data_IF_472512567418
#
_entry.id   IF_472512567418
#
_cell.length_a   1.000
_cell.length_b   1.000
_cell.length_c   1.000
_cell.angle_alpha   90.00
_cell.angle_beta   90.00
_cell.angle_gamma   90.00
#
_symmetry.space_group_name_H-M   'P 1'
#
loop_
_entity.id
_entity.type
_entity.pdbx_description
1 polymer ?
#
# COMPACT_ATOMS: atom_id res chain seq x y z
N UNK A 1 9.47 -30.44 9.39
CA UNK A 1 10.06 -30.23 10.46
C UNK A 1 10.85 -29.40 9.12
N UNK A 2 11.08 -27.35 9.91
CA UNK A 2 11.77 -26.48 9.09
C UNK A 2 13.37 -27.06 9.18
N UNK A 3 14.34 -26.98 8.52
CA UNK A 3 15.59 -27.50 8.08
C UNK A 3 16.27 -26.77 9.06
N UNK A 4 17.02 -27.18 9.47
CA UNK A 4 18.25 -26.71 11.42
C UNK A 4 18.66 -25.60 11.08
N UNK A 5 19.05 -25.28 9.60
CA UNK A 5 19.38 -23.90 9.22
C UNK A 5 18.55 -22.82 9.43
N UNK A 6 17.50 -22.43 9.57
CA UNK A 6 16.42 -21.60 9.74
C UNK A 6 15.91 -21.42 11.41
N UNK A 7 16.59 -22.19 12.26
CA UNK A 7 16.26 -22.40 13.72
C UNK A 7 16.45 -20.84 14.01
N UNK A 8 17.87 -20.53 14.34
CA UNK A 8 17.75 -19.50 14.77
C UNK A 8 17.16 -18.23 14.23
N UNK A 9 16.70 -17.88 13.00
CA UNK A 9 15.75 -17.40 12.03
C UNK A 9 14.52 -17.17 12.47
N UNK A 10 13.83 -17.94 12.74
CA UNK A 10 12.47 -18.41 13.89
C UNK A 10 12.46 -17.61 15.35
N UNK A 11 13.66 -18.08 16.11
CA UNK A 11 14.03 -17.95 17.30
C UNK A 11 13.88 -16.07 17.45
N UNK A 12 14.90 -15.26 16.35
CA UNK A 12 14.74 -13.93 16.52
C UNK A 12 13.14 -13.32 16.14
N UNK A 13 12.55 -14.21 14.94
CA UNK A 13 11.43 -13.80 14.78
C UNK A 13 10.38 -14.07 15.81
N UNK A 14 10.39 -14.95 16.64
CA UNK A 14 9.27 -14.98 17.53
C UNK A 14 9.73 -13.91 19.07
N UNK A 15 11.08 -13.65 19.23
CA UNK A 15 11.30 -12.77 20.23
C UNK A 15 10.22 -11.67 19.25
N UNK A 16 10.42 -11.17 18.08
CA UNK A 16 10.11 -9.79 17.75
C UNK A 16 8.68 -9.97 17.55
N UNK A 17 7.71 -10.85 17.51
CA UNK A 17 6.66 -11.08 17.37
C UNK A 17 5.96 -10.84 18.76
N UNK A 18 6.84 -11.55 19.74
CA UNK A 18 6.05 -11.25 21.35
C UNK A 18 6.14 -10.29 21.81
N UNK A 19 7.20 -9.22 21.24
CA UNK A 19 7.21 -7.60 21.73
C UNK A 19 6.20 -7.14 21.04
N UNK A 20 5.93 -7.29 19.58
CA UNK A 20 4.92 -6.52 19.15
C UNK A 20 3.59 -6.89 19.71
N UNK A 21 3.27 -8.57 19.57
CA UNK A 21 2.29 -8.42 20.73
C UNK A 21 1.37 -7.96 21.81
N UNK A 22 2.82 -7.19 22.46
CA UNK A 22 2.78 -6.85 23.63
C UNK A 22 2.65 -5.37 23.23
N UNK A 23 2.96 -4.59 22.39
CA UNK A 23 2.62 -3.61 21.79
C UNK A 23 1.29 -3.83 21.39
N UNK A 24 0.73 -4.26 20.73
CA UNK A 24 -0.89 -4.36 20.20
C UNK A 24 -1.87 -4.59 21.50
N UNK A 25 -1.54 -5.17 22.44
CA UNK A 25 -2.21 -5.33 23.59
C UNK A 25 -2.15 -4.25 24.73
N UNK A 26 -1.38 -3.12 24.32
CA UNK A 26 -1.28 -1.86 25.35
C UNK A 26 -2.64 -1.12 25.50
N UNK A 27 -2.96 -1.21 26.55
CA UNK A 27 -4.56 -0.43 26.75
C UNK A 27 -4.52 1.06 25.54
N UNK A 28 -3.42 1.60 25.55
CA UNK A 28 -3.58 2.47 24.63
C UNK A 28 -3.75 2.52 23.28
N UNK A 29 -3.65 1.28 22.60
CA UNK A 29 -3.83 1.44 21.66
C UNK A 29 -6.04 1.10 21.65
N UNK A 30 -6.49 0.95 22.23
CA UNK A 30 -7.94 0.82 22.18
C UNK A 30 -8.17 3.04 22.54
N UNK A 31 -7.27 3.33 23.40
CA UNK A 31 -7.50 4.84 23.09
C UNK A 31 -7.09 5.46 21.92
N UNK A 32 -6.49 5.26 21.31
CA UNK A 32 -5.63 5.60 19.92
C UNK A 32 -7.01 5.24 19.22
N UNK A 33 -7.61 3.70 18.91
CA UNK A 33 -8.53 3.63 18.01
C UNK A 33 -9.77 4.60 18.37
N UNK A 34 -10.49 4.55 19.26
CA UNK A 34 -11.10 5.83 19.98
C UNK A 34 -10.79 7.44 19.25
N UNK A 35 -9.85 7.65 19.37
CA UNK A 35 -9.46 8.85 18.91
C UNK A 35 -9.22 9.33 17.18
N UNK A 36 -9.25 7.88 17.21
CA UNK A 36 -9.01 7.72 15.11
C UNK A 36 -10.30 7.81 15.40
N UNK A 37 -11.22 7.31 15.66
CA UNK A 37 -13.16 6.58 15.52
C UNK A 37 -13.22 8.42 15.45
N UNK A 38 -12.98 9.09 16.45
CA UNK A 38 -13.39 10.16 16.78
C UNK A 38 -13.08 11.20 15.13
N UNK A 39 -11.79 11.31 15.21
CA UNK A 39 -11.70 12.47 14.38
C UNK A 39 -11.95 12.38 12.80
N UNK A 40 -12.17 10.79 12.53
CA UNK A 40 -12.61 10.22 10.79
C UNK A 40 -13.58 10.69 10.89
N UNK A 41 -14.87 10.73 11.91
CA UNK A 41 -16.01 11.10 12.37
C UNK A 41 -16.43 12.61 12.63
N UNK A 42 -15.71 13.25 12.22
CA UNK A 42 -15.75 14.85 12.41
C UNK A 42 -15.95 15.10 13.73
N UNK A 43 -15.17 14.16 14.82
CA UNK A 43 -16.03 14.93 15.85
C UNK A 43 -14.74 15.82 16.62
N UNK A 44 -14.77 16.67 17.29
CA UNK A 44 -14.00 17.22 18.25
C UNK A 44 -12.34 16.61 18.92
N UNK A 45 -11.73 16.47 18.67
CA UNK A 45 -10.42 15.71 19.44
C UNK A 45 -9.34 16.45 19.61
N UNK A 46 -8.17 16.27 20.34
CA UNK A 46 -6.93 16.69 19.92
C UNK A 46 -6.55 16.54 18.40
N UNK A 47 -5.25 17.23 17.93
CA UNK A 47 -4.86 16.95 16.71
C UNK A 47 -4.16 15.40 17.19
N UNK A 48 -4.81 14.32 15.93
CA UNK A 48 -3.15 13.38 15.83
C UNK A 48 -2.44 12.97 15.38
N UNK A 49 -1.31 12.56 15.99
CA UNK A 49 -0.21 12.71 15.25
C UNK A 49 0.65 10.96 14.89
N UNK A 50 1.34 10.79 13.69
CA UNK A 50 1.93 9.77 12.70
C UNK A 50 3.42 10.02 12.51
N UNK A 51 3.81 9.37 13.03
CA UNK A 51 5.67 9.99 12.33
C UNK A 51 5.60 8.88 11.86
N UNK A 52 4.85 8.85 10.88
CA UNK A 52 5.67 7.30 9.87
C UNK A 52 6.64 7.73 8.78
N UNK A 53 6.66 9.12 8.21
CA UNK A 53 7.49 9.90 7.48
C UNK A 53 8.75 9.28 7.63
N UNK A 54 9.39 8.93 5.87
CA UNK A 54 10.46 8.06 5.84
C UNK A 54 10.65 6.80 6.73
N UNK A 55 9.68 6.02 6.79
CA UNK A 55 10.15 4.91 7.64
C UNK A 55 10.57 4.10 6.52
N UNK A 56 10.41 3.94 5.53
CA UNK A 56 10.65 2.70 4.22
C UNK A 56 11.91 3.06 3.56
N UNK A 57 12.25 4.60 4.05
CA UNK A 57 13.44 4.98 3.40
C UNK A 57 15.06 5.34 4.16
N UNK A 58 14.40 6.19 4.80
CA UNK A 58 15.82 6.59 5.90
C UNK A 58 15.69 5.53 7.22
N UNK A 59 14.79 5.08 7.67
CA UNK A 59 14.90 3.97 8.60
C UNK A 59 15.25 2.97 7.90
N UNK A 60 14.99 2.39 7.16
CA UNK A 60 15.56 1.02 6.19
C UNK A 60 16.89 1.71 6.21
N UNK A 61 17.76 2.21 5.46
CA UNK A 61 18.61 2.40 5.14
C UNK A 61 19.20 3.16 6.95
N UNK A 62 18.95 3.63 7.58
CA UNK A 62 20.10 3.77 8.85
C UNK A 62 19.74 2.78 9.93
N UNK A 63 18.10 2.53 10.33
CA UNK A 63 18.22 1.57 11.68
C UNK A 63 18.36 0.26 11.11
N UNK A 64 17.95 -0.14 9.87
CA UNK A 64 16.99 -1.77 9.40
C UNK A 64 17.43 -1.64 8.08
N UNK A 65 19.07 -1.55 7.56
CA UNK A 65 19.85 -2.03 6.71
C UNK A 65 19.99 -3.35 6.48
N UNK A 66 20.45 -4.47 5.56
CA UNK A 66 20.88 -5.62 5.55
C UNK A 66 21.57 -5.64 6.28
N UNK A 67 22.72 -4.95 6.44
CA UNK A 67 23.60 -5.56 7.22
C UNK A 67 23.24 -5.35 8.65
N UNK A 68 22.49 -4.73 9.17
CA UNK A 68 21.69 -4.81 10.53
C UNK A 68 20.61 -6.10 10.89
N UNK A 69 20.07 -6.61 9.79
CA UNK A 69 19.59 -7.69 9.86
C UNK A 69 20.52 -9.18 10.21
N UNK A 70 19.49 -9.76 11.04
CA UNK A 70 20.03 -11.03 11.77
C UNK A 70 19.93 -12.72 10.94
N UNK A 71 18.35 -12.70 10.45
CA UNK A 71 17.76 -13.63 9.80
C UNK A 71 18.94 -13.52 8.54
N UNK A 72 19.35 -14.96 7.84
CA UNK A 72 19.56 -15.42 6.79
C UNK A 72 18.97 -16.03 5.95
N UNK A 73 17.72 -16.32 6.06
CA UNK A 73 16.51 -16.73 4.83
C UNK A 73 16.17 -15.33 4.27
N UNK A 74 16.15 -15.34 2.92
CA UNK A 74 15.36 -13.65 2.91
C UNK A 74 13.76 -13.50 3.21
N UNK A 75 12.59 -14.76 3.48
CA UNK A 75 11.59 -15.18 3.91
C UNK A 75 11.64 -13.97 5.02
N UNK A 76 12.09 -14.69 5.95
CA UNK A 76 11.93 -14.16 7.51
C UNK A 76 13.27 -12.73 7.82
N UNK A 77 14.12 -12.45 7.32
CA UNK A 77 14.93 -11.50 7.51
C UNK A 77 13.67 -10.06 6.42
N UNK A 78 12.66 -10.15 5.88
CA UNK A 78 11.95 -9.35 5.47
C UNK A 78 10.91 -9.00 6.17
N UNK A 79 10.80 -9.75 7.28
CA UNK A 79 9.87 -10.63 8.39
C UNK A 79 10.12 -9.69 9.61
N UNK A 80 11.56 -10.18 9.82
CA UNK A 80 12.41 -9.33 10.83
C UNK A 80 12.31 -7.66 10.41
N UNK A 81 13.04 -7.29 9.51
CA UNK A 81 12.50 -5.70 9.16
C UNK A 81 11.38 -5.41 9.40
N UNK A 82 10.37 -5.91 8.80
CA UNK A 82 8.72 -5.56 8.73
C UNK A 82 8.37 -5.31 10.64
N UNK A 83 9.24 -6.34 11.63
CA UNK A 83 8.47 -6.19 12.77
C UNK A 83 9.25 -5.54 13.56
N UNK A 84 10.36 -5.32 13.08
CA UNK A 84 11.69 -4.39 14.13
C UNK A 84 11.58 -2.64 13.68
N UNK A 85 10.83 -2.49 12.37
CA UNK A 85 10.22 -0.87 11.88
C UNK A 85 8.88 -0.67 12.88
N UNK A 86 8.12 -1.85 12.86
CA UNK A 86 7.13 -1.53 13.52
C UNK A 86 6.85 -1.63 14.96
N UNK A 87 8.20 -2.11 15.91
CA UNK A 87 8.60 -1.49 17.12
C UNK A 87 9.15 -0.56 17.12
N UNK A 88 10.01 -0.37 16.09
CA UNK A 88 10.99 0.98 16.30
C UNK A 88 9.25 2.32 16.27
N UNK A 89 8.45 1.94 15.30
CA UNK A 89 7.94 3.50 15.30
C UNK A 89 6.49 3.37 16.70
N UNK A 90 6.56 2.16 17.19
CA UNK A 90 5.94 2.09 18.33
C UNK A 90 6.73 2.89 19.80
N UNK A 91 8.55 3.05 19.90
CA UNK A 91 8.82 3.83 20.57
C UNK A 91 8.60 4.75 20.65
N UNK A 92 8.38 5.52 19.01
CA UNK A 92 7.97 6.67 19.27
C UNK A 92 6.79 7.55 20.14
N UNK A 93 5.84 6.89 20.85
CA UNK A 93 4.73 6.82 21.04
C UNK A 93 3.60 7.85 20.76
N UNK A 94 3.65 7.96 19.44
CA UNK A 94 2.73 8.45 18.72
C UNK A 94 1.33 7.95 18.48
N UNK A 95 0.40 8.63 18.53
CA UNK A 95 -1.10 8.16 17.59
C UNK A 95 -1.46 6.78 17.13
N UNK A 96 0.19 5.48 16.39
CA UNK A 96 -0.23 4.84 15.59
C UNK A 96 -1.04 3.89 16.09
N UNK A 97 -1.88 3.17 15.18
CA UNK A 97 -2.51 1.95 16.11
C UNK A 97 -2.01 1.09 15.67
N UNK A 98 -1.15 -0.40 16.64
CA UNK A 98 -0.96 -1.47 16.08
C UNK A 98 -2.02 -2.28 16.51
N UNK A 99 -2.43 -3.20 15.03
CA UNK A 99 -2.94 -3.89 15.31
C UNK A 99 -2.86 -5.52 16.18
N UNK A 100 -3.17 -6.23 16.64
CA UNK A 100 -2.90 -7.63 17.28
C UNK A 100 -3.22 -9.02 16.35
N UNK A 101 -2.33 -8.43 15.08
CA UNK A 101 -2.47 -9.32 13.74
C UNK A 101 -1.25 -9.37 13.42
N UNK A 102 -0.80 -9.81 11.98
CA UNK A 102 0.53 -9.63 11.35
C UNK A 102 -0.41 -10.11 10.08
N UNK A 103 -0.25 -8.72 9.20
CA UNK A 103 -0.58 -8.90 7.99
C UNK A 103 0.66 -9.29 6.82
N UNK A 104 0.31 -10.92 5.84
CA UNK A 104 0.47 -11.05 4.86
C UNK A 104 0.18 -10.58 4.10
N UNK A 105 1.20 -10.29 2.81
CA UNK A 105 0.34 -10.03 1.47
C UNK A 105 0.41 -11.51 0.57
N UNK A 106 -0.84 -11.65 0.05
CA UNK A 106 -1.34 -12.73 -0.77
C UNK A 106 0.01 -12.74 -2.09
N UNK A 107 0.61 -13.84 -3.33
CA UNK A 107 1.45 -13.21 -4.08
C UNK A 107 0.74 -13.24 -5.66
N UNK A 108 0.63 -11.96 -5.72
CA UNK A 108 0.41 -11.86 -6.69
C UNK A 108 0.74 -12.13 -8.35
N UNK A 109 0.31 -13.02 -9.45
CA UNK A 109 0.85 -12.63 -10.46
C UNK A 109 1.78 -11.07 -10.98
N UNK A 110 0.98 -10.28 -11.17
CA UNK A 110 1.86 -9.01 -11.11
C UNK A 110 1.85 -8.21 -9.91
N UNK A 111 2.85 -7.66 -9.58
CA UNK A 111 2.98 -6.51 -8.27
C UNK A 111 3.61 -5.28 -8.76
N UNK A 112 4.08 -4.60 -7.90
CA UNK A 112 4.80 -3.37 -7.76
C UNK A 112 6.02 -3.32 -8.84
N UNK A 113 6.07 -2.61 -9.45
CA UNK A 113 6.83 -2.26 -11.06
C UNK A 113 6.41 -2.88 -11.98
N UNK A 114 5.67 -3.46 -12.19
CA UNK A 114 5.06 -3.87 -13.62
C UNK A 114 3.62 -4.55 -13.61
N UNK A 115 3.03 -3.90 -12.67
CA UNK A 115 1.33 -3.48 -12.37
C UNK A 115 0.87 -3.60 -14.06
N UNK A 116 0.64 -2.54 -14.78
CA UNK A 116 0.94 -2.33 -16.15
C UNK A 116 1.07 -3.60 -17.40
N UNK A 117 1.94 -4.17 -16.70
CA UNK A 117 2.12 -5.41 -17.56
C UNK A 117 3.42 -4.97 -18.46
N UNK A 118 4.23 -4.24 -18.42
CA UNK A 118 5.97 -3.14 -18.58
C UNK A 118 6.53 -2.99 -17.65
N UNK A 119 7.82 -3.41 -17.45
CA UNK A 119 8.86 -2.47 -16.21
C UNK A 119 9.07 -1.24 -15.79
N UNK A 120 8.62 -0.73 -14.30
CA UNK A 120 8.50 0.33 -13.99
C UNK A 120 10.05 0.63 -13.78
N UNK A 121 10.84 1.32 -14.65
CA UNK A 121 12.55 1.03 -14.02
C UNK A 121 13.02 2.53 -13.90
N UNK A 122 14.25 2.64 -13.11
CA UNK A 122 14.38 3.85 -12.77
C UNK A 122 16.14 3.75 -12.76
N UNK A 123 16.72 4.82 -12.63
CA UNK A 123 17.87 5.14 -12.37
C UNK A 123 18.21 5.68 -11.12
N UNK A 124 19.26 5.06 -10.66
CA UNK A 124 19.76 5.40 -9.55
C UNK A 124 20.93 6.83 -9.43
N UNK A 125 20.50 7.31 -8.39
CA UNK A 125 21.24 8.52 -8.28
C UNK A 125 22.81 8.14 -8.22
N UNK A 126 23.47 9.44 -8.82
CA UNK A 126 25.10 9.40 -8.51
C UNK A 126 25.81 9.62 -7.51
N UNK A 127 24.54 9.82 -6.34
CA UNK A 127 24.96 10.01 -4.25
C UNK A 127 24.37 9.47 -3.69
N UNK A 128 24.64 8.72 -3.12
CA UNK A 128 23.91 8.15 -1.90
C UNK A 128 22.93 8.41 -1.25
N UNK A 129 21.24 8.68 -1.12
CA UNK A 129 20.26 8.96 -0.30
C UNK A 129 19.45 10.43 -1.51
N UNK A 130 20.60 10.26 -3.11
CA UNK A 130 19.55 11.10 -3.81
C UNK A 130 18.69 10.89 -4.65
N UNK A 131 17.56 12.01 -5.37
CA UNK A 131 16.60 11.26 -5.88
C UNK A 131 16.86 10.50 -6.91
N UNK A 132 15.89 9.36 -7.22
CA UNK A 132 16.37 8.82 -8.35
C UNK A 132 14.91 9.21 -9.12
N UNK A 133 15.36 8.76 -10.69
CA UNK A 133 14.38 9.31 -11.82
C UNK A 133 13.79 7.95 -12.01
N UNK A 134 12.20 7.72 -12.52
CA UNK A 134 12.04 7.00 -13.05
C UNK A 134 12.99 7.04 -15.00
N UNK A 135 12.53 5.45 -15.39
CA UNK A 135 12.51 5.93 -16.94
C UNK A 135 11.79 5.22 -17.43
N UNK A 136 10.64 6.33 -17.74
CA UNK A 136 9.46 5.99 -18.48
C UNK A 136 9.62 5.22 -19.64
N UNK A 137 8.50 4.04 -19.41
CA UNK A 137 8.37 2.92 -20.92
C UNK A 137 7.64 3.78 -21.64
N UNK A 138 6.59 4.94 -21.37
CA UNK A 138 6.10 5.23 -22.36
C UNK A 138 6.88 6.42 -23.30
N UNK A 139 7.78 6.35 -23.93
CA UNK A 139 8.43 7.76 -24.88
C UNK A 139 7.68 7.99 -26.42
N UNK A 140 6.77 6.87 -27.18
CA UNK A 140 5.74 7.83 -27.74
C UNK A 140 4.47 6.82 -27.71
N UNK A 141 3.28 7.43 -27.87
CA UNK A 141 2.08 7.05 -27.78
C UNK A 141 1.74 5.14 -28.82
N UNK A 142 2.63 4.97 -29.60
CA UNK A 142 3.01 3.63 -30.32
C UNK A 142 2.60 2.71 -28.70
N UNK A 143 3.91 2.98 -27.86
CA UNK A 143 3.77 2.20 -26.60
C UNK A 143 3.42 2.08 -25.81
N UNK A 144 1.88 2.79 -26.05
CA UNK A 144 0.67 2.11 -25.12
C UNK A 144 0.06 0.98 -25.32
N UNK A 145 0.55 0.51 -26.65
CA UNK A 145 -0.14 -0.74 -27.08
C UNK A 145 0.41 -2.00 -26.40
N UNK A 146 1.82 -1.43 -25.38
CA UNK A 146 2.40 -2.58 -24.72
C UNK A 146 2.22 -2.58 -23.14
N UNK A 147 1.27 -1.74 -22.87
CA UNK A 147 0.19 -1.84 -21.78
C UNK A 147 -0.82 -2.68 -21.39
N UNK A 148 -1.10 -3.46 -20.63
CA UNK A 148 -1.62 -4.62 -19.97
C UNK A 148 -2.68 -4.01 -19.06
N UNK A 149 -4.08 -4.32 -19.26
CA UNK A 149 -4.56 -4.42 -17.82
C UNK A 149 -4.03 -4.87 -16.59
N UNK A 150 -4.02 -4.15 -15.11
CA UNK A 150 -3.49 -5.41 -14.12
C UNK A 150 -4.52 -6.36 -13.85
N UNK A 151 -4.46 -7.61 -13.98
CA UNK A 151 -5.27 -9.05 -13.72
C UNK A 151 -5.36 -9.17 -11.86
N UNK A 152 -6.78 -9.48 -12.01
CA UNK A 152 -6.69 -9.99 -10.32
C UNK A 152 -6.28 -11.44 -10.02
N UNK A 153 -4.86 -12.03 -9.91
CA UNK A 153 -4.46 -13.26 -10.64
C UNK A 153 -3.17 -13.48 -8.56
N UNK A 154 -3.87 -14.34 -7.97
CA UNK A 154 -3.04 -14.92 -7.06
C UNK A 154 -2.53 -16.12 -7.43
N UNK A 155 -1.31 -16.12 -7.21
CA UNK A 155 -0.58 -17.40 -6.77
C UNK A 155 -0.86 -18.34 -5.64
N UNK A 156 -1.49 -19.32 -5.84
CA UNK A 156 -2.26 -19.70 -4.57
C UNK A 156 -1.10 -20.83 -3.63
N UNK A 157 -0.34 -21.07 -4.47
CA UNK A 157 0.55 -22.00 -4.31
C UNK A 157 1.53 -22.04 -3.58
N UNK A 158 1.99 -20.09 -3.98
CA UNK A 158 3.16 -19.31 -3.12
C UNK A 158 2.67 -19.03 -1.75
N UNK A 159 1.53 -18.32 -2.15
CA UNK A 159 0.58 -17.37 -0.91
C UNK A 159 0.49 -19.00 0.19
N UNK A 160 0.12 -19.83 0.10
CA UNK A 160 0.10 -20.94 1.27
C UNK A 160 1.37 -21.18 1.71
N UNK A 161 2.20 -21.53 0.66
CA UNK A 161 3.71 -21.98 1.21
C UNK A 161 3.92 -20.54 2.15
N UNK A 162 4.20 -19.11 1.78
CA UNK A 162 4.41 -18.15 2.63
C UNK A 162 3.28 -18.17 4.26
N UNK A 163 2.45 -18.38 4.00
CA UNK A 163 1.57 -18.36 5.14
C UNK A 163 1.87 -19.61 6.14
N UNK A 164 2.08 -20.42 5.99
CA UNK A 164 2.30 -22.07 6.45
C UNK A 164 4.10 -21.67 7.23
N UNK A 165 4.77 -20.89 6.36
CA UNK A 165 6.30 -20.84 6.59
C UNK A 165 6.40 -19.69 7.73
N UNK A 166 5.38 -18.85 8.08
CA UNK A 166 5.26 -17.61 8.35
C UNK A 166 4.32 -18.08 10.22
N UNK A 167 3.23 -19.28 9.42
CA UNK A 167 2.41 -19.86 11.02
C UNK A 167 3.42 -20.25 11.68
N UNK A 168 4.11 -21.03 11.35
CA UNK A 168 5.04 -22.44 11.60
C UNK A 168 5.95 -21.16 12.17
N UNK A 169 6.30 -20.25 12.25
CA UNK A 169 7.24 -19.78 13.11
C UNK A 169 6.73 -18.85 14.04
N UNK A 170 5.73 -18.09 14.21
CA UNK A 170 4.80 -16.65 14.69
C UNK A 170 3.70 -17.04 15.26
N UNK A 171 3.13 -17.99 14.03
CA UNK A 171 1.32 -18.11 14.04
C UNK A 171 0.75 -18.36 15.55
N UNK A 172 1.68 -18.50 16.40
CA UNK A 172 1.26 -19.52 17.75
C UNK A 172 1.34 -17.82 18.87
N UNK A 173 2.04 -16.96 18.30
CA UNK A 173 2.20 -15.99 19.15
C UNK A 173 1.11 -14.60 18.80
N UNK A 174 1.06 -14.30 17.02
CA UNK A 174 0.21 -13.65 16.57
C UNK A 174 -0.55 -14.05 15.31
N UNK A 175 -1.98 -14.37 14.92
CA UNK A 175 -3.03 -14.46 14.27
C UNK A 175 -2.16 -13.61 13.02
N UNK A 176 -2.20 -14.41 11.74
CA UNK A 176 -1.71 -14.17 11.12
C UNK A 176 -2.61 -13.75 9.62
N UNK A 177 -3.21 -12.32 9.38
CA UNK A 177 -4.07 -12.09 8.09
C UNK A 177 -3.43 -11.85 7.17
N UNK A 178 -3.86 -13.19 6.11
CA UNK A 178 -3.51 -12.95 4.37
C UNK A 178 -4.37 -11.51 3.63
N UNK A 179 -3.74 -11.03 3.25
CA UNK A 179 -4.54 -9.54 2.60
C UNK A 179 -4.30 -10.57 0.81
N UNK A 180 -5.56 -10.42 0.70
CA UNK A 180 -5.63 -11.31 -0.77
C UNK A 180 -6.59 -9.74 -1.65
N UNK A 181 -6.81 -8.43 -1.52
CA UNK A 181 -7.05 -7.18 -1.98
C UNK A 181 -6.38 -7.32 -3.36
N UNK A 182 -7.04 -6.53 -3.74
CA UNK A 182 -6.49 -6.25 -5.49
C UNK A 182 -5.12 -5.29 -5.19
N UNK A 183 -4.70 -5.33 -6.62
CA UNK A 183 -3.15 -5.42 -6.49
C UNK A 183 -3.73 -3.45 -6.53
N UNK A 184 -4.66 -2.91 -7.65
CA UNK A 184 -4.71 -1.65 -7.67
C UNK A 184 -5.74 -1.08 -6.40
N UNK A 185 -4.66 -0.98 -5.46
CA UNK A 185 -5.26 -0.01 -4.47
C UNK A 185 -4.07 0.62 -4.09
N UNK A 186 -4.19 2.03 -2.76
CA UNK A 186 -3.14 3.43 -2.81
C UNK A 186 -2.64 3.51 -4.02
N UNK A 187 -1.67 3.86 -4.01
CA UNK A 187 -0.86 4.28 -5.58
C UNK A 187 -1.03 3.49 -6.62
N UNK A 188 -1.06 2.47 -6.60
CA UNK A 188 -1.62 1.51 -8.21
C UNK A 188 -3.32 1.91 -8.40
N UNK A 189 -3.81 2.77 -7.43
CA UNK A 189 -5.90 3.02 -7.54
C UNK A 189 -5.63 4.37 -7.68
N UNK A 190 -4.99 5.21 -7.74
CA UNK A 190 -5.06 6.74 -7.87
C UNK A 190 -5.06 7.36 -9.31
N UNK A 191 -4.37 6.45 -10.24
CA UNK A 191 -3.57 6.52 -11.83
C UNK A 191 -2.35 7.75 -11.52
N UNK A 192 -2.41 8.44 -10.65
CA UNK A 192 -1.71 9.61 -10.89
C UNK A 192 -0.28 9.00 -10.72
N UNK A 193 -0.19 8.28 -9.26
CA UNK A 193 1.85 7.62 -9.43
C UNK A 193 2.07 7.07 -10.59
N UNK A 194 1.23 5.82 -11.35
CA UNK A 194 1.72 5.48 -12.15
C UNK A 194 1.68 5.99 -13.44
N UNK A 195 0.68 6.99 -13.80
CA UNK A 195 0.95 7.78 -15.24
C UNK A 195 2.23 8.38 -15.36
N UNK A 196 2.51 8.66 -13.80
CA UNK A 196 3.81 9.66 -14.31
C UNK A 196 5.16 8.43 -14.30
N UNK A 197 5.06 7.56 -13.60
CA UNK A 197 5.86 6.06 -13.67
C UNK A 197 5.85 6.09 -14.98
N UNK A 198 4.95 6.07 -15.75
CA UNK A 198 4.69 5.16 -17.05
C UNK A 198 5.06 6.34 -18.35
N UNK A 199 4.37 7.71 -17.84
CA UNK A 199 5.11 8.30 -19.61
C UNK A 199 6.14 9.46 -18.55
N UNK A 200 6.46 9.76 -17.82
CA UNK A 200 7.28 11.08 -17.10
C UNK A 200 6.29 12.18 -16.86
N UNK A 201 6.85 12.61 -15.54
CA UNK A 201 6.25 14.17 -15.30
C UNK A 201 5.78 14.78 -15.70
N UNK A 202 7.15 15.23 -16.63
CA UNK A 202 7.59 16.61 -17.90
C UNK A 202 6.78 16.23 -18.52
N UNK A 203 6.47 15.32 -19.54
CA UNK A 203 5.73 14.66 -20.30
C UNK A 203 4.16 14.42 -20.45
N UNK A 204 4.03 13.95 -19.22
CA UNK A 204 2.67 14.11 -18.92
C UNK A 204 2.09 16.09 -18.98
N UNK A 205 2.78 16.23 -18.40
CA UNK A 205 2.01 17.89 -18.48
C UNK A 205 2.08 18.30 -19.71
N UNK A 206 3.20 18.07 -20.70
CA UNK A 206 3.04 18.84 -21.69
C UNK A 206 2.02 18.20 -22.91
N UNK A 207 1.93 16.68 -22.33
CA UNK A 207 0.95 15.95 -23.27
C UNK A 207 -0.76 16.79 -23.02
N UNK A 208 -0.89 17.31 -21.83
CA UNK A 208 -1.86 18.11 -21.63
C UNK A 208 -2.14 19.08 -22.76
N UNK A 209 -1.14 19.47 -22.69
CA UNK A 209 -1.53 20.42 -24.36
C UNK A 209 -1.15 20.05 -26.01
N UNK A 210 -0.67 19.37 -25.77
CA UNK A 210 0.24 18.80 -26.90
C UNK A 210 -0.47 18.08 -27.58
N UNK A 211 -1.02 16.81 -26.42
CA UNK A 211 -1.77 15.25 -27.06
C UNK A 211 -2.68 14.85 -26.08
N UNK A 212 -3.62 15.91 -25.96
CA UNK A 212 -4.70 16.16 -24.97
C UNK A 212 -5.86 14.80 -24.92
N UNK A 213 -5.76 14.24 -26.45
CA UNK A 213 -7.00 12.97 -26.52
C UNK A 213 -5.98 11.80 -26.58
N UNK A 214 -5.10 11.55 -26.69
CA UNK A 214 -4.18 10.70 -26.47
C UNK A 214 -3.56 10.28 -24.95
N UNK A 215 -3.59 11.69 -24.38
CA UNK A 215 -3.89 11.45 -23.05
C UNK A 215 -5.08 10.94 -21.80
N UNK A 216 -6.13 11.37 -22.60
CA UNK A 216 -7.36 11.11 -22.41
C UNK A 216 -7.99 9.94 -22.30
N UNK A 217 -7.21 9.03 -23.10
CA UNK A 217 -7.56 7.23 -24.15
C UNK A 217 -6.42 7.05 -23.37
N UNK A 218 -5.41 7.30 -22.54
CA UNK A 218 -4.35 6.44 -22.00
C UNK A 218 -5.18 6.44 -20.18
N UNK A 219 -6.12 7.52 -19.57
CA UNK A 219 -6.08 7.64 -18.58
C UNK A 219 -7.76 7.24 -18.27
N UNK A 220 -8.35 6.41 -19.57
CA UNK A 220 -9.30 5.83 -19.58
C UNK A 220 -8.99 4.58 -19.48
N UNK A 221 -8.41 4.01 -20.28
CA UNK A 221 -7.79 2.87 -19.98
C UNK A 221 -7.05 2.23 -18.70
N UNK A 222 -6.45 3.75 -18.14
CA UNK A 222 -5.92 3.42 -16.30
C UNK A 222 -6.75 2.95 -15.51
N UNK A 223 -8.19 4.01 -15.91
CA UNK A 223 -8.80 4.10 -14.84
C UNK A 223 -10.03 2.63 -15.12
N UNK A 224 -9.95 1.68 -15.99
CA UNK A 224 -11.13 0.71 -16.71
C UNK A 224 -10.54 -0.56 -16.22
N UNK A 225 -9.04 -0.76 -16.47
CA UNK A 225 -7.86 -0.80 -15.92
C UNK A 225 -8.05 -1.51 -14.00
N UNK A 226 -8.15 -0.38 -13.77
CA UNK A 226 -8.21 -0.83 -11.84
C UNK A 226 -10.00 -0.88 -11.47
N UNK A 227 -10.78 -0.20 -11.98
CA UNK A 227 -12.24 -0.45 -11.79
C UNK A 227 -12.09 -2.14 -12.26
N UNK A 228 -11.32 -2.71 -13.10
CA UNK A 228 -11.24 -4.37 -13.60
C UNK A 228 -11.37 -5.50 -12.34
N UNK A 229 -9.93 -4.84 -12.28
CA UNK A 229 -8.88 -5.45 -11.18
C UNK A 229 -9.57 -5.63 -9.70
N UNK A 230 -10.07 -4.30 -9.74
CA UNK A 230 -11.09 -4.26 -8.27
C UNK A 230 -12.55 -5.04 -7.97
N UNK A 231 -12.75 -5.26 -9.26
CA UNK A 231 -14.34 -5.71 -9.40
C UNK A 231 -14.05 -7.04 -8.93
N UNK A 232 -12.84 -7.76 -9.85
CA UNK A 232 -12.67 -9.32 -10.18
C UNK A 232 -11.54 -9.78 -8.64
N UNK A 233 -11.15 -8.80 -7.81
CA UNK A 233 -10.90 -9.15 -6.71
C UNK A 233 -12.54 -9.23 -5.36
N UNK A 234 -13.43 -8.32 -5.79
CA UNK A 234 -14.65 -8.02 -5.23
C UNK A 234 -15.46 -9.10 -5.30
N UNK A 235 -15.31 -9.49 -6.77
CA UNK A 235 -16.31 -10.83 -7.19
C UNK A 235 -15.43 -12.17 -6.77
N UNK A 236 -14.63 -12.43 -6.63
CA UNK A 236 -14.01 -13.03 -5.39
C UNK A 236 -13.45 -13.49 -4.24
N UNK A 237 -14.15 -12.79 -3.92
CA UNK A 237 -14.32 -12.50 -2.14
C UNK A 237 -13.03 -12.00 -1.57
N UNK A 238 -12.47 -11.37 -2.08
CA UNK A 238 -10.63 -11.00 -1.53
C UNK A 238 -10.68 -9.80 -0.49
N UNK A 239 -11.39 -9.23 -0.71
CA UNK A 239 -11.44 -7.91 0.24
C UNK A 239 -11.75 -8.46 1.80
N UNK A 240 -10.53 -7.79 2.95
CA UNK A 240 -11.11 -8.00 3.87
C UNK A 240 -11.15 -6.44 4.35
N UNK A 241 -11.79 -6.53 6.18
CA UNK A 241 -11.74 -4.90 6.74
C UNK A 241 -10.09 -4.80 7.13
N UNK A 242 -9.20 -5.85 7.25
CA UNK A 242 -7.96 -5.81 7.42
C UNK A 242 -7.42 -4.50 6.16
N UNK A 243 -8.22 -4.81 5.23
CA UNK A 243 -7.63 -4.22 3.35
C UNK A 243 -7.99 -2.69 3.39
N UNK A 244 -8.63 -2.15 4.54
CA UNK A 244 -9.19 -0.69 4.60
C UNK A 244 -8.28 0.47 4.48
N UNK A 245 -8.14 1.36 3.78
CA UNK A 245 -6.88 2.10 3.45
C UNK A 245 -6.79 3.36 3.72
N UNK A 246 -6.68 4.05 4.41
CA UNK A 246 -6.32 5.92 4.88
C UNK A 246 -5.27 6.41 4.64
N UNK A 247 -5.03 7.15 4.57
CA UNK A 247 -3.55 8.58 4.65
C UNK A 247 -2.99 7.45 5.95
N UNK A 248 -4.24 7.92 7.23
CA UNK A 248 -3.47 7.86 8.47
C UNK A 248 -4.04 6.60 9.00
N UNK A 249 -5.27 6.41 9.78
CA UNK A 249 -5.96 4.76 10.42
C UNK A 249 -7.21 4.93 9.63
N UNK A 250 -7.55 4.02 9.58
CA UNK A 250 -9.06 3.59 8.63
C UNK A 250 -10.33 3.40 9.53
N UNK A 251 -9.81 4.05 11.12
CA UNK A 251 -11.19 4.30 11.75
C UNK A 251 -12.13 5.11 11.57
N UNK A 252 -13.56 5.21 11.07
CA UNK A 252 -14.36 5.70 11.49
C UNK A 252 -15.92 5.11 11.93
N UNK A 253 -17.02 5.73 12.20
CA UNK A 253 -18.57 4.99 12.57
C UNK A 253 -19.16 4.69 11.29
N UNK A 254 -18.80 5.26 10.36
CA UNK A 254 -19.39 5.16 9.28
C UNK A 254 -19.14 3.73 8.50
N UNK A 255 -17.92 3.01 8.89
CA UNK A 255 -17.17 1.60 8.67
C UNK A 255 -17.10 0.79 9.32
N UNK A 256 -16.95 -0.66 9.34
CA UNK A 256 -16.46 -1.54 10.40
C UNK A 256 -15.18 -1.59 10.83
N UNK A 257 -14.47 -1.43 12.04
CA UNK A 257 -12.91 -1.36 12.48
C UNK A 257 -12.57 -2.43 11.55
N UNK A 258 -11.26 -2.24 10.95
CA UNK A 258 -9.93 -3.08 10.51
C UNK A 258 -10.09 -4.40 11.57
N UNK A 259 -10.39 -5.48 10.85
CA UNK A 259 -10.77 -7.12 11.51
C UNK A 259 -9.61 -7.93 10.55
N UNK A 260 -9.08 -8.69 11.25
CA UNK A 260 -8.32 -10.53 10.67
C UNK A 260 -9.37 -10.88 10.20
N UNK A 261 -9.12 -11.96 8.99
CA UNK A 261 -9.67 -13.09 8.71
C UNK A 261 -11.30 -12.72 8.08
N UNK A 262 -11.26 -11.57 7.85
CA UNK A 262 -12.71 -11.02 7.23
C UNK A 262 -12.93 -10.71 5.56
N UNK A 263 -12.49 -11.96 4.93
CA UNK A 263 -12.45 -11.83 3.51
C UNK A 263 -14.18 -11.75 3.27
N UNK A 264 -14.39 -11.33 2.20
CA UNK A 264 -15.82 -11.46 1.39
C UNK A 264 -16.31 -9.72 1.80
N UNK A 265 -15.40 -8.85 1.98
CA UNK A 265 -16.47 -7.32 2.19
C UNK A 265 -16.53 -6.80 1.09
N UNK A 266 -17.56 -5.87 1.05
CA UNK A 266 -17.78 -4.99 -0.15
C UNK A 266 -17.09 -3.62 -0.30
N UNK A 267 -16.31 -3.24 -1.52
CA UNK A 267 -15.98 -2.12 -1.14
C UNK A 267 -16.35 -1.11 -0.66
N UNK A 268 -17.68 -0.91 -1.22
CA UNK A 268 -18.68 -0.12 -0.09
C UNK A 268 -18.81 -0.15 1.30
N UNK A 269 -17.88 -0.73 2.20
CA UNK A 269 -17.99 -1.10 3.48
C UNK A 269 -16.62 -0.95 3.99
N UNK A 270 -15.77 -0.56 3.10
CA UNK A 270 -14.24 0.09 3.20
C UNK A 270 -13.86 1.23 2.72
N UNK A 271 -12.84 1.74 3.72
CA UNK A 271 -11.79 3.34 3.04
C UNK A 271 -11.22 2.88 1.59
N UNK A 272 -11.07 4.34 1.04
CA UNK A 272 -9.98 3.84 0.14
C UNK A 272 -9.63 5.69 0.21
N UNK A 273 -7.88 5.21 -0.13
CA UNK A 273 -6.91 6.28 -0.02
C UNK A 273 -6.89 6.55 -1.59
N UNK A 274 -6.67 7.85 -2.12
CA UNK A 274 -6.22 8.35 -3.05
C UNK A 274 -5.41 9.64 -3.26
N UNK A 275 -4.30 9.53 -4.29
CA UNK A 275 -3.56 11.11 -4.05
C UNK A 275 -3.57 11.45 -6.02
N UNK A 276 -3.24 12.80 -5.81
CA UNK A 276 -2.78 13.44 -6.87
C UNK A 276 -1.68 14.49 -7.01
N UNK A 277 -0.69 13.38 -6.55
CA UNK A 277 0.61 14.33 -5.64
C UNK A 277 1.45 14.89 -7.29
N UNK A 278 1.56 14.11 -8.10
CA UNK A 278 2.03 14.33 -9.48
C UNK A 278 1.39 15.30 -10.12
N UNK A 279 -0.11 15.67 -9.55
CA UNK A 279 -0.30 17.08 -10.21
C UNK A 279 -0.86 18.35 -9.75
N UNK A 280 0.55 18.29 -8.43
CA UNK A 280 0.53 19.21 -7.38
C UNK A 280 0.73 20.80 -8.75
N UNK A 281 1.42 20.66 -9.97
CA UNK A 281 1.38 22.14 -10.59
C UNK A 281 0.72 22.24 -11.62
N UNK A 282 -0.53 21.76 -11.60
CA UNK A 282 -1.63 22.19 -12.88
C UNK A 282 -2.32 23.14 -12.25
N UNK A 283 -3.48 23.47 -12.80
CA UNK A 283 -4.55 24.11 -12.19
C UNK A 283 -5.73 23.43 -11.85
N UNK A 284 -6.70 24.05 -10.91
CA UNK A 284 -7.53 23.18 -10.54
C UNK A 284 -8.62 22.36 -11.93
N UNK A 285 -8.78 22.97 -12.76
CA UNK A 285 -9.69 22.88 -13.77
C UNK A 285 -8.45 21.71 -14.55
N UNK A 286 -7.47 21.55 -14.72
CA UNK A 286 -6.66 20.74 -15.42
C UNK A 286 -6.40 19.53 -14.46
N UNK A 287 -6.54 19.40 -13.32
CA UNK A 287 -6.62 18.59 -12.59
C UNK A 287 -8.13 17.50 -12.47
N UNK A 288 -8.94 18.66 -12.83
CA UNK A 288 -10.45 17.95 -12.75
C UNK A 288 -10.72 17.11 -14.46
N UNK A 289 -10.25 17.73 -15.46
CA UNK A 289 -10.13 17.38 -16.30
C UNK A 289 -9.31 16.26 -16.88
N UNK A 290 -7.68 16.14 -16.49
CA UNK A 290 -6.83 14.97 -16.99
C UNK A 290 -6.77 13.86 -15.35
N UNK A 291 -7.52 14.34 -14.63
CA UNK A 291 -7.26 13.30 -13.33
C UNK A 291 -8.33 13.45 -12.89
N UNK A 292 -9.18 14.12 -12.18
CA UNK A 292 -10.41 13.76 -10.96
C UNK A 292 -11.46 13.14 -11.44
N UNK A 293 -11.78 13.46 -13.08
CA UNK A 293 -12.91 12.25 -13.50
C UNK A 293 -12.25 11.31 -13.66
N UNK A 294 -11.46 10.98 -14.25
CA UNK A 294 -11.20 9.17 -14.04
C UNK A 294 -10.94 8.50 -12.94
N UNK A 295 -10.63 9.31 -11.69
CA UNK A 295 -10.53 8.63 -10.33
C UNK A 295 -11.74 8.22 -9.92
N UNK A 296 -12.88 9.79 -9.73
CA UNK A 296 -14.23 9.16 -9.30
C UNK A 296 -15.27 8.23 -9.02
N UNK A 297 -15.21 7.49 -10.73
CA UNK A 297 -15.45 6.44 -10.87
C UNK A 297 -15.16 5.13 -9.72
N UNK A 298 -13.40 5.39 -9.68
CA UNK A 298 -12.87 4.49 -8.54
C UNK A 298 -13.88 4.65 -7.37
N UNK A 299 -13.43 6.06 -7.12
CA UNK A 299 -13.79 6.64 -5.73
C UNK A 299 -15.49 6.03 -5.25
N UNK A 300 -16.02 6.24 -6.25
CA UNK A 300 -17.60 5.93 -5.78
C UNK A 300 -17.91 4.87 -5.33
N UNK A 301 -17.21 3.46 -5.30
CA UNK A 301 -17.54 2.74 -4.83
C UNK A 301 -16.87 1.98 -3.41
N UNK A 302 -16.23 2.60 -2.83
CA UNK A 302 -15.96 2.84 -1.10
C UNK A 302 -16.60 3.69 -0.26
N UNK A 303 -16.89 3.20 0.63
CA UNK A 303 -17.77 3.57 1.44
C UNK A 303 -16.81 5.24 2.45
N UNK A 304 -15.73 4.97 2.38
CA UNK A 304 -15.00 6.13 2.89
C UNK A 304 -14.06 6.36 1.66
N UNK A 305 -13.45 7.58 2.12
CA UNK A 305 -12.22 8.21 0.59
C UNK A 305 -11.62 9.47 2.02
N UNK A 306 -10.50 8.77 1.65
CA UNK A 306 -9.14 9.67 1.95
C UNK A 306 -8.47 10.23 1.36
N UNK A 307 -9.03 11.34 0.38
CA UNK A 307 -8.36 11.86 -1.13
C UNK A 307 -7.14 12.94 -0.49
N UNK A 308 -6.02 12.91 -0.88
CA UNK A 308 -4.72 13.90 -0.35
C UNK A 308 -3.38 13.03 -0.12
N UNK A 309 -2.74 14.06 -0.10
CA UNK A 309 -1.02 13.47 0.09
C UNK A 309 -0.11 14.60 0.34
N UNK A 310 0.86 15.58 -0.75
CA UNK A 310 1.38 16.39 -0.49
C UNK A 310 1.18 17.42 -1.48
N UNK A 311 -0.34 17.23 -1.85
CA UNK A 311 -0.83 18.58 -3.15
C UNK A 311 -1.78 18.91 -2.39
N UNK A 312 -1.94 20.34 -2.90
CA UNK A 312 -2.75 21.84 -2.18
C UNK A 312 -3.63 21.62 -3.01
N UNK A 313 -5.28 20.77 -2.36
CA UNK A 313 -6.48 20.58 -3.11
C UNK A 313 -7.40 22.02 -3.32
#
# INVERSE_FOLDING_TARGET
>A
MPAVENQQDILLLRELAKQYAAAAADPVQAQRRRLWTAQNSLEKTRPLLIAGFGMWNLWCREVYADDKMQCRDPFYREHERNLRMRLFHYSYGDDTVFEPWYTLGAVHQRGWGSVWGVPQAHREPGVEGGAWQFDPPIRAWSDVAKLSPPPHAIDEPATAAHLRQLQDAIGDLLPINVSRAAVCRQWHADISTDIAQLRGLEQLMMDMYDSPRELHSLLAFMRDGVLANQQAAEDAGDWGLADQNNQSMPYARETLAPAPHTLGQKRRDLWCHCAAQEFTLISPMQHEEFLLQYQLPILRHFGLVSYGCCEDL
#
